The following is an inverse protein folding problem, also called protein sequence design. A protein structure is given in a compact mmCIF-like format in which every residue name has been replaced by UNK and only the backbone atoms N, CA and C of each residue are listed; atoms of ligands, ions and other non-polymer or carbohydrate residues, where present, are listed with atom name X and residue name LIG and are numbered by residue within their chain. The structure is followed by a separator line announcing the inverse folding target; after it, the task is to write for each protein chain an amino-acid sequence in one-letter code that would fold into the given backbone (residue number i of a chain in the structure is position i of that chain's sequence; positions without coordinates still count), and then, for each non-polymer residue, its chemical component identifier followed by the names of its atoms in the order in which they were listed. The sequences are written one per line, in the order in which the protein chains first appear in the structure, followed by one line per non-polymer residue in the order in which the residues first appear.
data_IF_098751402803
#
_entry.id   IF_098751402803
#
_cell.length_a   1.000
_cell.length_b   1.000
_cell.length_c   1.000
_cell.angle_alpha   90.00
_cell.angle_beta   90.00
_cell.angle_gamma   90.00
#
_symmetry.space_group_name_H-M   'P 1'
#
loop_
_entity.id
_entity.type
_entity.pdbx_description
1 polymer ?
#
# COMPACT_ATOMS: atom_id res chain seq x y z
N UNK A 1 -29.57 -0.13 6.20
CA UNK A 1 -28.13 0.46 6.23
C UNK A 1 -27.27 0.58 5.03
N UNK A 2 -26.86 1.78 4.63
CA UNK A 2 -25.93 2.49 3.36
C UNK A 2 -24.52 3.21 4.23
N UNK A 3 -24.70 3.22 5.68
CA UNK A 3 -23.66 4.09 6.13
C UNK A 3 -22.32 2.85 5.95
N UNK A 4 -22.49 1.28 6.26
CA UNK A 4 -21.88 0.31 6.31
C UNK A 4 -21.11 -0.26 4.80
N UNK A 5 -21.52 0.35 3.78
CA UNK A 5 -20.86 -0.51 2.60
C UNK A 5 -20.58 0.61 1.93
N UNK A 6 -20.70 2.54 2.83
CA UNK A 6 -19.81 3.74 2.35
C UNK A 6 -18.79 3.71 2.51
N UNK A 7 -18.63 2.84 4.19
CA UNK A 7 -17.19 2.27 4.70
C UNK A 7 -16.46 1.49 3.97
N UNK A 8 -16.98 0.59 3.61
CA UNK A 8 -16.50 -0.47 3.46
C UNK A 8 -15.82 -0.08 1.67
N UNK A 9 -16.86 0.51 0.96
CA UNK A 9 -16.14 0.88 -0.31
C UNK A 9 -15.00 1.68 -0.32
N UNK A 10 -14.57 2.53 0.56
CA UNK A 10 -13.91 3.73 0.81
C UNK A 10 -12.42 2.93 1.54
N UNK A 11 -12.80 2.08 2.01
CA UNK A 11 -11.97 0.89 2.49
C UNK A 11 -10.60 0.77 1.40
N UNK A 12 -11.49 -0.18 0.46
CA UNK A 12 -10.84 -0.72 -0.51
C UNK A 12 -10.34 0.36 -1.48
N UNK A 13 -10.86 1.68 -1.92
CA UNK A 13 -10.65 2.36 -2.76
C UNK A 13 -8.85 2.70 -2.08
N UNK A 14 -8.96 3.50 -0.80
CA UNK A 14 -7.75 3.83 -0.28
C UNK A 14 -6.59 2.86 -0.44
N UNK A 15 -7.08 1.73 0.22
CA UNK A 15 -6.12 0.48 0.44
C UNK A 15 -5.59 0.44 -1.16
N UNK A 16 -6.47 0.36 -1.94
CA UNK A 16 -6.05 0.09 -3.53
C UNK A 16 -4.98 1.15 -4.08
N UNK A 17 -5.28 2.07 -3.77
CA UNK A 17 -4.73 3.50 -4.83
C UNK A 17 -3.40 3.23 -4.07
N UNK A 18 -3.26 3.52 -2.58
CA UNK A 18 -2.02 3.45 -1.64
C UNK A 18 -1.11 2.29 -2.56
N UNK A 19 -1.83 0.83 -2.80
CA UNK A 19 -0.97 0.08 -3.14
C UNK A 19 -0.77 0.38 -4.85
N UNK A 20 -1.32 0.72 -5.40
CA UNK A 20 -0.87 1.14 -6.65
C UNK A 20 0.26 2.02 -7.29
N UNK A 21 0.07 3.26 -6.23
CA UNK A 21 0.83 3.88 -6.34
C UNK A 21 2.64 3.60 -5.38
N UNK A 22 2.20 2.91 -4.64
CA UNK A 22 3.91 2.48 -4.06
C UNK A 22 4.45 1.37 -4.80
N UNK A 23 3.68 0.00 -5.30
CA UNK A 23 3.65 -0.61 -6.26
C UNK A 23 4.44 -0.52 -7.63
N UNK A 24 3.97 0.94 -8.26
CA UNK A 24 4.64 1.44 -9.49
C UNK A 24 5.67 1.98 -9.04
N UNK A 25 6.14 2.91 -8.06
CA UNK A 25 7.47 3.49 -7.62
C UNK A 25 8.37 2.27 -7.53
N UNK A 26 8.61 1.43 -6.73
CA UNK A 26 8.72 0.33 -6.04
C UNK A 26 9.72 -1.05 -7.47
N UNK A 27 8.59 -0.96 -8.47
CA UNK A 27 8.82 -1.62 -9.80
C UNK A 27 9.55 -0.40 -10.43
N UNK A 28 9.51 0.50 -10.69
CA UNK A 28 10.73 1.65 -10.86
C UNK A 28 11.76 1.53 -10.66
N UNK A 29 11.64 1.60 -9.60
CA UNK A 29 13.00 1.38 -8.49
C UNK A 29 13.78 -0.19 -8.06
N UNK A 30 13.16 -1.55 -8.88
CA UNK A 30 13.56 -2.24 -8.98
C UNK A 30 13.75 -2.70 -7.09
N UNK A 31 12.94 -2.18 -6.62
CA UNK A 31 12.60 -2.55 -5.28
C UNK A 31 11.88 -4.23 -5.12
N UNK A 32 10.97 -3.98 -6.06
CA UNK A 32 9.96 -5.33 -6.59
C UNK A 32 10.02 -6.12 -7.89
N UNK A 33 10.02 -6.63 -8.03
CA UNK A 33 10.03 -7.59 -8.92
C UNK A 33 8.73 -7.16 -10.01
N UNK A 34 9.19 -6.50 -11.19
CA UNK A 34 8.19 -5.98 -12.30
C UNK A 34 7.58 -7.07 -13.18
N UNK A 35 6.15 -8.14 -12.13
CA UNK A 35 5.46 -8.70 -12.72
C UNK A 35 4.34 -8.37 -12.56
N UNK A 36 2.74 -8.77 -13.23
CA UNK A 36 1.72 -8.24 -13.14
C UNK A 36 0.95 -9.00 -11.77
N UNK A 37 2.00 -9.91 -10.67
CA UNK A 37 1.10 -10.51 -9.83
C UNK A 37 1.22 -9.55 -8.16
N UNK A 38 0.36 -9.83 -7.77
CA UNK A 38 0.43 -8.65 -6.26
C UNK A 38 1.49 -9.09 -5.35
N UNK A 39 1.85 -8.44 -4.84
CA UNK A 39 3.00 -8.35 -4.09
C UNK A 39 2.66 -8.37 -2.30
N UNK A 40 2.17 -9.54 -2.40
CA UNK A 40 0.96 -9.59 -1.11
C UNK A 40 2.34 -8.81 0.25
N UNK A 41 3.74 -8.85 0.43
CA UNK A 41 4.18 -8.13 1.77
C UNK A 41 3.80 -6.90 1.73
N UNK A 42 3.60 -6.64 0.53
CA UNK A 42 3.27 -4.49 0.19
C UNK A 42 1.92 -4.63 0.76
N UNK A 43 1.10 -5.70 -0.08
CA UNK A 43 -0.51 -5.23 0.29
C UNK A 43 -0.95 -5.69 1.58
N UNK A 44 -0.30 -6.13 2.40
CA UNK A 44 -0.64 -6.94 4.25
C UNK A 44 0.13 -5.32 4.75
N UNK A 45 1.37 -4.88 4.47
CA UNK A 45 1.80 -3.53 5.47
C UNK A 45 0.89 -2.84 5.21
N UNK A 46 0.41 -2.17 4.16
CA UNK A 46 -0.50 -1.37 3.36
C UNK A 46 -2.31 -1.44 4.71
N UNK A 47 -2.73 -2.57 4.34
CA UNK A 47 -3.66 -3.25 5.47
C UNK A 47 -3.34 -2.61 6.45
N UNK A 48 -2.12 -3.15 7.01
CA UNK A 48 -1.70 -2.65 9.18
C UNK A 48 -1.65 -1.78 8.73
N UNK A 49 -1.22 -0.63 8.24
CA UNK A 49 -1.21 0.59 8.30
C UNK A 49 -2.58 1.39 8.44
N UNK A 50 -3.42 1.05 7.36
CA UNK A 50 -5.02 1.42 7.41
C UNK A 50 -5.70 0.91 8.55
N UNK A 51 -5.55 -0.35 9.06
CA UNK A 51 -6.32 -0.48 10.41
C UNK A 51 -5.58 -0.01 11.60
N UNK A 52 -4.22 0.79 11.42
CA UNK A 52 -4.09 1.85 12.80
C UNK A 52 -4.41 2.98 12.38
N UNK A 53 -5.40 3.40 11.40
CA UNK A 53 -6.02 4.97 11.23
C UNK A 53 -5.49 5.58 10.30
N UNK A 54 -4.59 5.19 9.24
CA UNK A 54 -3.76 5.63 8.62
C UNK A 54 -5.16 5.70 7.20
N UNK A 55 -5.85 6.92 7.02
CA UNK A 55 -6.95 6.55 5.59
C UNK A 55 -6.47 7.54 4.55
N UNK A 56 -5.34 7.79 4.46
CA UNK A 56 -4.57 9.02 3.04
C UNK A 56 -4.12 7.79 2.19
N UNK A 57 -4.07 7.77 0.75
CA UNK A 57 -3.85 6.48 0.30
C UNK A 57 -2.69 7.72 0.06
N UNK A 58 -2.06 8.19 -0.10
CA UNK A 58 -0.66 9.23 -0.50
C UNK A 58 -0.01 8.56 0.93
N UNK A 59 -0.27 9.33 1.96
CA UNK A 59 0.58 8.62 3.04
C UNK A 59 0.81 7.20 3.44
N UNK A 60 -0.39 6.45 3.17
CA UNK A 60 0.04 4.74 3.40
C UNK A 60 1.30 4.70 2.26
N UNK A 61 1.35 4.97 1.06
CA UNK A 61 2.17 4.94 0.04
C UNK A 61 3.69 5.07 0.08
N UNK A 62 3.27 6.23 0.51
CA UNK A 62 5.01 6.50 1.50
C UNK A 62 5.44 5.75 2.38
N UNK A 63 4.57 5.90 3.30
CA UNK A 63 5.16 5.24 4.75
C UNK A 63 5.30 3.72 4.05
N UNK A 64 4.43 3.19 3.26
CA UNK A 64 5.39 1.81 2.64
C UNK A 64 6.48 1.79 1.75
N UNK A 65 6.84 2.56 1.13
CA UNK A 65 8.07 2.80 0.32
C UNK A 65 9.06 3.34 1.32
N UNK A 66 8.98 3.64 2.16
CA UNK A 66 9.95 4.16 3.34
C UNK A 66 10.58 3.02 3.94
N UNK A 67 9.34 1.66 4.41
CA UNK A 67 9.79 0.83 4.68
C UNK A 67 10.40 0.09 3.88
N UNK A 68 10.06 -0.61 2.70
CA UNK A 68 10.78 -0.96 1.56
C UNK A 68 11.95 -0.67 1.21
N UNK A 69 12.23 0.45 1.11
CA UNK A 69 13.23 1.17 0.51
C UNK A 69 14.54 0.97 1.94
N UNK A 70 14.54 1.12 3.35
CA UNK A 70 15.25 0.65 4.33
C UNK A 70 15.45 -0.10 4.33
N UNK A 71 14.50 -1.01 4.24
CA UNK A 71 14.61 -2.74 4.02
C UNK A 71 15.87 -3.29 2.85
N UNK A 72 15.83 -2.34 1.87
CA UNK A 72 16.35 -2.60 0.73
C UNK A 72 18.26 -1.83 1.29
N UNK A 73 18.14 -1.19 1.99
CA UNK A 73 19.35 -0.46 2.53
C UNK A 73 20.33 -1.03 3.42
N UNK A 74 19.48 -1.91 4.11
CA UNK A 74 20.18 -3.26 5.12
C UNK A 74 20.26 -4.51 4.84
N UNK A 75 20.24 -4.63 3.33
CA UNK A 75 20.53 -6.00 2.72
C UNK A 75 21.62 -6.13 2.08
#
# INVERSE_FOLDING_TARGET
MLVERGLRIMNIDVIGRAYDIAANYLRRTGAIADNTTTFDPLLELIVQMFHRGETNPIKLANKAISVFESAKIAA
#
